data_IF_292554478081
#
_entry.id   IF_292554478081
#
_cell.length_a   1.000
_cell.length_b   1.000
_cell.length_c   1.000
_cell.angle_alpha   90.00
_cell.angle_beta   90.00
_cell.angle_gamma   90.00
#
_symmetry.space_group_name_H-M   'P 1'
#
loop_
_entity.id
_entity.type
_entity.pdbx_description
1 polymer ?
#
# COMPACT_ATOMS: atom_id res chain seq x y z
N UNK A 1 -15.32 12.66 -1.70
CA UNK A 1 -15.03 11.54 -0.93
C UNK A 1 -13.07 11.80 -1.03
N UNK A 2 -12.74 12.22 -0.18
CA UNK A 2 -11.36 12.05 0.04
C UNK A 2 -10.72 10.54 0.57
N UNK A 3 -10.53 9.74 -0.82
CA UNK A 3 -10.04 8.36 -0.58
C UNK A 3 -8.86 8.39 0.19
N UNK A 4 -8.90 7.72 1.42
CA UNK A 4 -7.59 7.52 2.01
C UNK A 4 -6.59 6.32 1.46
N UNK A 5 -6.14 6.79 0.65
CA UNK A 5 -5.04 5.61 0.13
C UNK A 5 -3.75 5.87 0.77
N UNK A 6 -2.53 5.36 1.37
CA UNK A 6 -1.38 5.16 1.51
C UNK A 6 -0.20 4.56 0.01
N UNK A 7 0.93 5.05 -0.56
CA UNK A 7 1.38 4.19 -1.08
C UNK A 7 1.76 3.29 -0.37
N UNK A 8 1.35 2.07 -1.05
CA UNK A 8 2.21 0.69 -1.01
C UNK A 8 3.11 0.80 -2.00
N UNK A 9 4.71 -0.32 -1.29
CA UNK A 9 5.38 -0.96 -2.59
C UNK A 9 5.55 -2.42 -2.72
N UNK A 10 4.89 -3.04 -3.63
CA UNK A 10 5.02 -4.62 -4.08
C UNK A 10 5.73 -5.11 -4.66
N UNK A 11 6.85 -5.84 -4.31
CA UNK A 11 8.26 -6.57 -4.89
C UNK A 11 7.68 -7.44 -6.13
N UNK A 12 8.12 -7.12 -7.25
CA UNK A 12 7.74 -7.90 -8.35
C UNK A 12 8.23 -9.40 -8.48
N UNK A 13 9.22 -10.07 -7.98
CA UNK A 13 9.64 -10.92 -8.01
C UNK A 13 8.94 -11.70 -7.39
N UNK A 14 8.21 -11.83 -6.19
CA UNK A 14 7.47 -12.29 -4.89
C UNK A 14 5.99 -12.15 -4.43
N UNK A 15 5.92 -11.20 -5.14
CA UNK A 15 4.47 -10.22 -4.97
C UNK A 15 4.06 -10.02 -3.51
N UNK A 16 4.95 -10.09 -2.87
CA UNK A 16 4.47 -9.28 -0.95
C UNK A 16 4.42 -8.22 -1.28
N UNK A 17 4.04 -7.48 -0.23
CA UNK A 17 4.20 -5.86 -0.19
C UNK A 17 5.39 -5.93 1.05
N UNK A 18 6.42 -4.98 0.39
CA UNK A 18 7.73 -4.55 1.11
C UNK A 18 7.65 -3.28 2.05
N UNK A 19 8.42 -2.62 2.82
CA UNK A 19 8.25 -0.97 3.11
C UNK A 19 8.91 -0.55 1.81
N UNK A 20 8.79 0.72 1.90
CA UNK A 20 9.44 2.00 1.23
C UNK A 20 10.83 1.65 1.61
N UNK A 21 11.71 1.46 2.80
CA UNK A 21 13.32 1.74 3.03
C UNK A 21 13.51 0.06 1.93
N UNK A 22 12.99 -1.09 1.89
CA UNK A 22 12.85 -2.05 1.25
C UNK A 22 12.87 -1.71 -0.08
N UNK A 23 12.33 -0.86 -0.67
CA UNK A 23 11.81 -0.60 -1.99
C UNK A 23 12.96 0.05 -2.31
N UNK A 24 13.50 1.49 -1.46
CA UNK A 24 14.37 2.49 -1.93
C UNK A 24 16.04 1.61 -1.95
N UNK A 25 15.95 -0.07 -1.20
CA UNK A 25 16.79 -0.06 -0.84
C UNK A 25 17.48 -1.32 -2.28
N UNK A 26 15.98 -1.49 -2.74
CA UNK A 26 16.04 -2.37 -3.86
C UNK A 26 15.71 -1.37 -5.43
N UNK A 27 16.11 -2.27 -6.62
CA UNK A 27 16.47 -1.53 -7.73
C UNK A 27 15.01 -0.75 -8.19
N UNK A 28 14.36 0.00 -8.68
CA UNK A 28 13.49 0.28 -8.97
C UNK A 28 12.43 -0.79 -9.70
N UNK A 29 13.27 -1.25 -10.74
CA UNK A 29 12.37 -2.48 -11.75
C UNK A 29 12.22 -3.57 -11.21
N UNK A 30 12.40 -3.75 -8.91
CA UNK A 30 11.89 -5.17 -8.55
C UNK A 30 10.72 -4.80 -8.04
N UNK A 31 10.07 -3.41 -7.85
CA UNK A 31 8.96 -3.59 -7.18
C UNK A 31 7.88 -2.48 -8.01
N UNK A 32 6.66 -2.69 -7.75
CA UNK A 32 5.45 -1.61 -7.87
C UNK A 32 5.03 -1.00 -7.04
N UNK A 33 4.81 0.48 -7.52
CA UNK A 33 4.37 1.71 -6.37
C UNK A 33 2.62 1.28 -6.77
N UNK A 34 1.61 1.09 -5.63
CA UNK A 34 0.37 0.92 -5.62
C UNK A 34 -0.01 1.80 -4.96
N UNK A 35 -1.41 2.76 -5.17
CA UNK A 35 -2.26 2.60 -4.30
C UNK A 35 -3.18 2.21 -3.07
N UNK A 36 -2.66 1.51 -2.19
CA UNK A 36 -3.39 0.36 -0.99
C UNK A 36 -4.00 1.09 -0.39
N UNK A 37 -5.69 1.15 -0.06
CA UNK A 37 -6.39 1.61 0.95
C UNK A 37 -6.28 1.89 2.15
N UNK A 38 -6.29 2.54 2.91
CA UNK A 38 -6.05 2.60 4.78
C UNK A 38 -7.64 1.96 5.15
N UNK A 39 -7.37 0.62 5.55
CA UNK A 39 -8.31 -0.09 6.69
C UNK A 39 -8.82 0.92 7.65
N UNK A 40 -10.60 1.33 7.63
CA UNK A 40 -10.58 1.83 8.55
C UNK A 40 -11.37 3.19 8.64
N UNK A 41 -10.52 3.87 7.63
CA UNK A 41 -10.96 5.39 7.30
C UNK A 41 -11.65 5.34 5.91
N UNK A 42 -12.64 5.15 6.19
CA UNK A 42 -13.62 4.87 5.26
C UNK A 42 -14.01 4.18 3.78
N UNK A 43 -12.69 3.42 3.60
CA UNK A 43 -12.61 2.80 2.16
C UNK A 43 -13.07 1.54 2.20
N UNK A 44 -12.64 0.50 3.76
CA UNK A 44 -13.07 -0.12 4.28
C UNK A 44 -14.13 -0.40 5.40
N UNK A 45 -15.75 -0.74 5.33
CA UNK A 45 -16.44 -0.68 5.65
C UNK A 45 -16.79 -0.71 7.46
N UNK A 46 -15.31 -0.99 7.69
CA UNK A 46 -15.10 -1.36 9.03
C UNK A 46 -15.15 -0.04 9.96
N UNK A 47 -15.24 1.08 9.50
CA UNK A 47 -15.25 2.47 10.28
C UNK A 47 -16.24 2.72 11.13
N UNK A 48 -17.84 2.18 11.32
CA UNK A 48 -18.85 2.75 12.15
C UNK A 48 -19.08 1.96 12.53
N UNK A 49 -18.21 1.59 13.76
CA UNK A 49 -18.61 1.17 14.91
C UNK A 49 -19.93 2.57 15.36
N UNK A 50 -21.00 2.04 15.51
CA UNK A 50 -22.29 3.12 16.66
C UNK A 50 -21.93 3.05 18.15
#
# INVERSE_FOLDING_TARGET
MTRHTRTGYRDSGNGRFISEKQANRRNPNNWQKERVPLPGRGDTGRGEKK
#
